data_IF_004231365695
#
_entry.id   IF_004231365695
#
_cell.length_a   1.000
_cell.length_b   1.000
_cell.length_c   1.000
_cell.angle_alpha   90.00
_cell.angle_beta   90.00
_cell.angle_gamma   90.00
#
_symmetry.space_group_name_H-M   'P 1'
#
loop_
_entity.id
_entity.type
_entity.pdbx_description
1 polymer ?
#
# COMPACT_ATOMS: atom_id res chain seq x y z
N UNK A 1 3.58 17.26 39.46
CA UNK A 1 3.46 18.14 38.11
C UNK A 1 2.28 18.75 38.52
N UNK A 2 2.87 20.40 38.00
CA UNK A 2 1.59 21.22 38.28
C UNK A 2 0.95 20.84 36.53
N UNK A 3 -0.46 21.24 36.36
CA UNK A 3 -1.47 20.98 35.29
C UNK A 3 -0.42 21.81 34.13
N UNK A 4 0.21 22.93 33.90
CA UNK A 4 0.60 23.35 32.87
C UNK A 4 2.20 22.57 32.20
N UNK A 5 2.77 22.10 33.16
CA UNK A 5 3.74 21.04 33.04
C UNK A 5 3.05 19.85 32.27
N UNK A 6 2.31 19.09 32.71
CA UNK A 6 1.58 18.00 31.91
C UNK A 6 1.10 18.35 30.90
N UNK A 7 0.31 19.47 30.71
CA UNK A 7 -0.16 20.09 29.06
C UNK A 7 1.15 19.74 28.15
N UNK A 8 2.39 20.77 28.80
CA UNK A 8 3.19 20.75 27.62
C UNK A 8 3.54 19.70 27.34
N UNK A 9 4.04 18.42 28.37
CA UNK A 9 4.51 16.99 28.02
C UNK A 9 3.75 16.59 27.57
N UNK A 10 2.52 16.67 27.57
CA UNK A 10 1.51 15.85 26.41
C UNK A 10 1.30 16.23 24.85
N UNK A 11 1.51 17.64 24.65
CA UNK A 11 1.66 18.43 23.29
C UNK A 11 2.92 18.18 22.74
N UNK A 12 4.46 17.53 24.15
CA UNK A 12 5.56 17.45 22.74
C UNK A 12 5.27 16.19 22.71
N UNK A 13 4.91 15.26 23.28
CA UNK A 13 4.52 13.68 23.42
C UNK A 13 3.88 13.97 22.04
N UNK A 14 3.04 14.13 21.75
CA UNK A 14 1.95 14.28 21.04
C UNK A 14 2.51 14.88 19.47
N UNK A 15 2.86 15.96 19.59
CA UNK A 15 3.54 16.82 17.88
C UNK A 15 5.07 15.96 17.81
N UNK A 16 5.75 15.28 18.71
CA UNK A 16 6.87 14.02 17.96
C UNK A 16 6.23 12.80 18.04
N UNK A 17 4.91 12.25 18.35
CA UNK A 17 4.29 10.94 17.74
C UNK A 17 4.61 11.18 16.50
N UNK A 18 5.58 10.15 15.54
CA UNK A 18 4.82 9.83 14.40
C UNK A 18 5.54 11.06 13.44
N UNK A 19 6.23 11.97 13.79
CA UNK A 19 7.62 12.97 13.23
C UNK A 19 8.91 11.99 13.19
N UNK A 20 9.21 11.71 12.23
CA UNK A 20 10.45 10.78 11.63
C UNK A 20 11.36 12.04 11.75
N UNK A 21 12.79 12.17 12.17
CA UNK A 21 13.59 12.83 12.47
C UNK A 21 14.04 13.83 11.10
N UNK A 22 13.55 13.68 10.22
CA UNK A 22 13.23 14.35 8.75
C UNK A 22 11.83 14.77 8.35
N UNK A 23 12.14 16.00 9.38
CA UNK A 23 10.99 17.21 9.16
C UNK A 23 10.12 17.03 8.15
N UNK A 24 8.53 16.68 8.36
CA UNK A 24 7.63 16.93 7.33
C UNK A 24 7.74 17.96 6.22
N UNK A 25 8.09 17.49 5.21
CA UNK A 25 8.33 17.95 4.09
C UNK A 25 6.72 18.51 3.49
N UNK A 26 6.30 19.71 3.77
CA UNK A 26 5.17 20.58 3.49
C UNK A 26 5.33 19.91 1.71
N UNK A 27 4.21 19.42 1.63
CA UNK A 27 3.80 19.09 -0.15
C UNK A 27 3.57 17.44 0.19
N UNK A 28 3.77 16.86 -1.29
CA UNK A 28 3.19 15.32 -1.44
C UNK A 28 4.76 14.82 -1.26
N UNK A 29 4.25 13.69 -0.19
CA UNK A 29 5.60 12.50 0.18
C UNK A 29 6.38 12.17 -0.71
N UNK A 30 7.82 12.79 -1.21
CA UNK A 30 8.59 12.01 -2.31
C UNK A 30 8.70 10.70 -1.99
N UNK A 31 8.50 10.18 -0.99
CA UNK A 31 8.60 8.86 -0.68
C UNK A 31 8.12 7.56 -1.36
N UNK A 32 8.67 6.92 -2.46
CA UNK A 32 8.08 6.18 -3.82
C UNK A 32 8.24 4.98 -3.14
N UNK A 33 7.02 4.56 -1.59
CA UNK A 33 6.76 3.65 -1.14
C UNK A 33 5.61 3.13 -1.85
N UNK A 34 5.68 1.27 -2.00
CA UNK A 34 5.04 0.37 -2.82
C UNK A 34 3.41 0.96 -2.46
N UNK A 35 3.09 1.61 -1.50
CA UNK A 35 1.84 1.66 -0.54
C UNK A 35 1.97 2.94 -0.99
N UNK A 36 2.46 3.87 -1.28
CA UNK A 36 2.05 5.34 -1.95
C UNK A 36 1.36 5.50 -3.08
N UNK A 37 2.19 4.58 -3.76
CA UNK A 37 1.37 4.36 -5.25
C UNK A 37 0.45 3.31 -5.46
N UNK A 38 0.59 2.64 -4.55
CA UNK A 38 -0.86 1.34 -4.71
C UNK A 38 -2.19 2.72 -4.08
N UNK A 39 -2.02 3.36 -2.97
CA UNK A 39 -2.61 4.88 -2.73
C UNK A 39 -3.14 5.95 -3.80
N UNK A 40 -2.08 6.24 -4.04
CA UNK A 40 -2.32 7.18 -5.58
C UNK A 40 -3.40 6.13 -6.82
N UNK A 41 -2.84 4.79 -6.98
CA UNK A 41 -3.61 4.32 -7.91
C UNK A 41 -5.39 4.34 -7.68
N UNK A 42 -5.64 3.89 -6.47
CA UNK A 42 -7.12 3.82 -6.13
C UNK A 42 -7.48 5.02 -6.21
N UNK A 43 -7.33 6.30 -6.24
CA UNK A 43 -7.76 8.04 -6.66
C UNK A 43 -8.07 8.15 -8.24
N UNK A 44 -7.80 7.18 -8.93
CA UNK A 44 -7.33 7.13 -10.33
C UNK A 44 -8.75 6.20 -11.03
N UNK A 45 -9.98 6.94 -11.40
CA UNK A 45 -10.86 6.35 -12.02
C UNK A 45 -12.05 5.24 -11.19
N UNK A 46 -12.37 4.28 -12.01
CA UNK A 46 -12.98 3.19 -11.98
C UNK A 46 -11.77 2.08 -11.56
N UNK A 47 -11.14 2.43 -10.15
CA UNK A 47 -10.14 1.46 -9.50
C UNK A 47 -10.56 0.38 -8.84
N UNK A 48 -10.37 -0.71 -8.98
CA UNK A 48 -10.45 -1.64 -8.13
C UNK A 48 -9.82 -1.48 -6.23
N UNK A 49 -10.97 -1.64 -4.93
CA UNK A 49 -10.62 -1.89 -4.13
C UNK A 49 -9.16 -2.38 -3.58
N UNK A 50 -8.15 -1.92 -3.97
CA UNK A 50 -7.25 -2.32 -3.26
C UNK A 50 -7.29 -2.84 -1.71
N UNK A 51 -6.85 -3.86 -0.85
CA UNK A 51 -6.99 -4.35 0.41
C UNK A 51 -5.62 -3.17 0.94
N UNK A 52 -6.04 -2.70 2.43
CA UNK A 52 -5.00 -2.59 3.54
C UNK A 52 -3.85 -3.35 3.55
N UNK A 53 -2.61 -3.07 3.45
CA UNK A 53 -1.20 -3.31 3.53
C UNK A 53 -1.03 -4.60 4.58
N UNK A 54 -2.29 -4.63 5.61
CA UNK A 54 -1.97 -5.56 6.88
C UNK A 54 -2.70 -7.05 6.09
N UNK A 55 -3.83 -6.93 5.40
CA UNK A 55 -4.30 -7.76 4.86
C UNK A 55 -3.58 -8.21 3.69
N UNK A 56 -3.45 -7.79 2.99
CA UNK A 56 -2.40 -8.14 1.81
C UNK A 56 -0.70 -8.64 1.76
N UNK A 57 -0.48 -8.00 2.90
CA UNK A 57 1.07 -9.08 3.34
C UNK A 57 1.06 -9.93 4.54
N UNK A 58 -0.67 -10.04 4.98
CA UNK A 58 -0.73 -11.10 6.35
C UNK A 58 -0.29 -12.50 5.68
N UNK A 59 0.62 -12.76 4.58
CA UNK A 59 0.58 -14.25 3.75
C UNK A 59 -0.40 -15.49 4.31
N UNK A 60 -1.53 -15.52 3.99
CA UNK A 60 -2.82 -16.43 4.68
C UNK A 60 -3.60 -15.75 3.50
N UNK A 61 -3.62 -17.13 3.15
CA UNK A 61 -4.96 -17.84 1.83
C UNK A 61 -4.41 -16.37 0.75
N UNK A 62 -3.42 -16.33 0.25
CA UNK A 62 -3.34 -15.51 -1.03
C UNK A 62 -3.21 -16.43 -2.05
N UNK A 63 -4.55 -17.13 -2.53
CA UNK A 63 -4.52 -18.00 -3.68
C UNK A 63 -4.38 -17.43 -5.37
N UNK A 64 -3.84 -17.75 -5.69
CA UNK A 64 -4.15 -17.34 -7.42
C UNK A 64 -4.84 -17.59 -8.60
N UNK A 65 -6.35 -17.53 -8.73
CA UNK A 65 -7.34 -17.81 -9.59
C UNK A 65 -7.32 -17.12 -10.83
N UNK A 66 -7.57 -17.90 -12.00
CA UNK A 66 -8.02 -17.49 -13.24
C UNK A 66 -9.18 -16.79 -13.43
N UNK A 67 -9.50 -15.67 -13.90
CA UNK A 67 -10.78 -14.92 -14.12
C UNK A 67 -10.66 -14.15 -15.43
N UNK A 68 -11.51 -13.16 -15.36
CA UNK A 68 -10.78 -12.30 -17.05
C UNK A 68 -9.79 -11.61 -17.19
N UNK A 69 -9.70 -10.84 -18.15
CA UNK A 69 -8.34 -10.49 -19.02
C UNK A 69 -8.45 -9.35 -17.98
N UNK A 70 -7.48 -8.79 -17.34
CA UNK A 70 -7.39 -6.89 -16.63
C UNK A 70 -5.97 -6.90 -16.60
N UNK A 71 -6.34 -5.79 -16.23
CA UNK A 71 -4.74 -4.93 -16.69
C UNK A 71 -3.92 -5.51 -14.84
N UNK A 72 -2.73 -5.24 -14.75
CA UNK A 72 -2.05 -5.55 -13.69
C UNK A 72 -2.04 -4.58 -12.66
N UNK A 73 -2.72 -4.77 -11.57
CA UNK A 73 -3.13 -3.66 -10.44
C UNK A 73 -1.37 -3.09 -9.53
N UNK A 74 -0.36 -4.17 -9.70
CA UNK A 74 0.98 -3.94 -9.25
C UNK A 74 1.46 -2.06 -9.91
N UNK A 75 2.20 -1.37 -9.09
CA UNK A 75 2.62 -0.38 -9.69
C UNK A 75 3.69 -0.49 -10.35
N UNK A 76 3.52 0.65 -11.58
CA UNK A 76 4.67 0.59 -12.63
C UNK A 76 4.46 -0.79 -13.64
N UNK A 77 3.48 -1.68 -13.62
CA UNK A 77 3.15 -2.64 -14.28
C UNK A 77 2.30 -1.98 -15.51
N UNK A 78 2.75 -2.30 -16.27
CA UNK A 78 2.08 -1.52 -17.57
C UNK A 78 1.04 -3.12 -18.74
N UNK A 79 1.44 -4.63 -18.01
CA UNK A 79 1.02 -6.03 -18.35
C UNK A 79 -0.27 -5.94 -18.28
N UNK A 80 -0.92 -7.01 -18.83
CA UNK A 80 -2.15 -8.01 -18.63
C UNK A 80 -1.93 -9.29 -18.33
N UNK A 81 -2.75 -9.59 -17.11
CA UNK A 81 -3.17 -10.41 -16.94
C UNK A 81 -4.59 -11.05 -17.18
N UNK A 82 -4.81 -12.70 -16.79
CA UNK A 82 -6.17 -13.08 -16.73
C UNK A 82 -5.70 -14.09 -15.42
N UNK A 83 -4.96 -13.72 -14.25
CA UNK A 83 -4.68 -14.25 -12.78
C UNK A 83 -5.30 -13.04 -11.88
N UNK A 84 -5.60 -13.22 -10.49
CA UNK A 84 -6.15 -12.51 -9.80
C UNK A 84 -5.90 -13.34 -8.43
N UNK A 85 -5.45 -12.82 -7.37
CA UNK A 85 -5.20 -13.10 -5.83
C UNK A 85 -6.88 -13.05 -5.24
N UNK A 86 -7.62 -14.06 -4.95
CA UNK A 86 -9.29 -14.73 -4.26
C UNK A 86 -8.93 -13.85 -3.31
N UNK A 87 -8.01 -13.63 -2.43
CA UNK A 87 -8.35 -13.07 -1.06
C UNK A 87 -9.10 -11.46 -1.14
N UNK A 88 -7.65 -10.73 -1.97
CA UNK A 88 -7.46 -9.53 -2.37
C UNK A 88 -8.27 -9.28 -3.39
N UNK A 89 -9.06 -9.65 -4.28
CA UNK A 89 -9.45 -9.59 -5.57
C UNK A 89 -8.81 -8.67 -6.57
N UNK A 90 -7.45 -8.63 -6.59
CA UNK A 90 -6.72 -7.83 -7.43
C UNK A 90 -6.23 -8.69 -8.48
N UNK A 91 -5.85 -8.00 -9.59
CA UNK A 91 -5.41 -8.54 -11.46
C UNK A 91 -4.21 -8.47 -11.12
N UNK A 92 -3.28 -9.54 -10.74
CA UNK A 92 -1.57 -9.56 -10.59
C UNK A 92 -0.75 -10.09 -11.60
N UNK A 93 0.09 -9.96 -12.01
CA UNK A 93 0.90 -10.93 -13.41
C UNK A 93 1.13 -11.76 -12.63
N UNK A 94 1.92 -12.82 -13.39
CA UNK A 94 2.49 -14.14 -12.45
C UNK A 94 2.91 -14.89 -14.15
N UNK A 95 3.57 -13.99 -14.45
CA UNK A 95 4.37 -14.93 -15.49
C UNK A 95 6.00 -15.14 -15.54
N UNK A 96 6.84 -15.55 -16.35
CA UNK A 96 8.01 -15.75 -16.13
C UNK A 96 9.39 -14.83 -15.87
N UNK A 97 8.76 -13.70 -16.59
CA UNK A 97 9.41 -12.04 -16.38
C UNK A 97 8.87 -11.30 -15.50
N UNK A 98 7.34 -11.18 -15.07
CA UNK A 98 6.83 -10.71 -13.82
C UNK A 98 6.08 -11.63 -13.02
N UNK A 99 6.65 -11.57 -11.64
CA UNK A 99 5.87 -11.92 -10.63
C UNK A 99 5.97 -10.63 -9.91
N UNK A 100 4.20 -10.31 -10.25
CA UNK A 100 3.35 -8.73 -9.47
C UNK A 100 3.16 -9.82 -8.29
N UNK A 101 2.57 -10.91 -8.31
CA UNK A 101 2.07 -11.64 -7.53
C UNK A 101 2.30 -11.69 -6.24
N UNK A 102 3.84 -12.20 -6.40
CA UNK A 102 4.54 -11.78 -4.98
C UNK A 102 5.18 -10.87 -4.55
N UNK A 103 5.57 -9.87 -5.47
CA UNK A 103 5.72 -8.36 -4.86
C UNK A 103 4.64 -7.59 -3.95
N UNK A 104 4.02 -7.83 -4.40
CA UNK A 104 2.23 -6.97 -3.95
C UNK A 104 2.37 -7.71 -2.52
N UNK A 105 2.47 -9.59 -2.38
CA UNK A 105 2.04 -10.12 -0.82
C UNK A 105 3.27 -10.12 0.13
N UNK A 106 4.62 -9.52 -0.12
CA UNK A 106 5.70 -9.56 0.19
C UNK A 106 6.88 -8.12 0.54
N UNK A 107 6.35 -6.69 -0.36
CA UNK A 107 6.64 -5.57 0.14
C UNK A 107 5.70 -4.61 0.22
#
# INVERSE_FOLDING_TARGET
MNLCKFRLELANALCNLGLHSNGTKRGRPSFSSLEAELQLKKKRGPAQTVPPKDVRQDKIDHWQKWGDRARCKYPNCKGYTFTYCEKCRVSLCYNRDNNCFYKFHQE
#
